data_IF_183732818359
#
_entry.id   IF_183732818359
#
_cell.length_a   1.000
_cell.length_b   1.000
_cell.length_c   1.000
_cell.angle_alpha   90.00
_cell.angle_beta   90.00
_cell.angle_gamma   90.00
#
_symmetry.space_group_name_H-M   'P 1'
#
loop_
_entity.id
_entity.type
_entity.pdbx_description
1 polymer ?
#
# COMPACT_ATOMS: atom_id res chain seq x y z
N UNK A 1 10.50 -29.23 -6.93
CA UNK A 1 9.72 -28.14 -6.87
C UNK A 1 10.26 -26.37 -7.14
N UNK A 2 10.01 -25.88 -7.95
CA UNK A 2 10.20 -24.96 -8.79
C UNK A 2 10.24 -23.13 -7.95
N UNK A 3 10.49 -22.26 -7.42
CA UNK A 3 10.56 -21.12 -6.11
C UNK A 3 11.11 -20.26 -7.11
N UNK A 4 10.90 -19.04 -6.85
CA UNK A 4 11.55 -17.39 -6.75
C UNK A 4 12.77 -17.35 -6.23
N UNK A 5 13.92 -16.72 -6.25
CA UNK A 5 14.96 -16.72 -5.21
C UNK A 5 15.49 -14.99 -5.40
N UNK A 6 16.00 -14.69 -4.49
CA UNK A 6 16.34 -13.34 -4.89
C UNK A 6 17.79 -13.48 -4.63
N UNK A 7 18.73 -12.72 -5.15
CA UNK A 7 20.07 -12.67 -5.50
C UNK A 7 20.36 -11.35 -5.11
N UNK A 8 20.71 -11.15 -3.61
CA UNK A 8 21.04 -9.61 -3.22
C UNK A 8 22.71 -9.61 -2.14
N UNK A 9 22.82 -8.80 -1.75
CA UNK A 9 24.06 -8.38 -1.10
C UNK A 9 23.57 -8.82 0.68
N UNK A 10 24.62 -9.04 1.53
CA UNK A 10 24.02 -9.34 3.08
C UNK A 10 23.63 -7.78 3.56
N UNK A 11 23.77 -6.10 2.99
CA UNK A 11 22.64 -5.27 3.45
C UNK A 11 21.60 -5.55 3.21
N UNK A 12 21.03 -5.88 2.21
CA UNK A 12 19.90 -5.82 2.13
C UNK A 12 18.87 -6.57 3.38
N UNK A 13 19.41 -7.03 4.20
CA UNK A 13 18.28 -7.48 5.53
C UNK A 13 18.58 -5.94 6.34
N UNK A 14 19.77 -5.36 6.77
CA UNK A 14 19.30 -4.45 7.72
C UNK A 14 19.01 -3.20 7.07
N UNK A 15 18.72 -3.02 5.41
CA UNK A 15 19.01 -1.70 4.94
C UNK A 15 17.20 -1.48 4.91
N UNK A 16 16.59 -2.63 4.76
CA UNK A 16 15.14 -2.61 4.91
C UNK A 16 14.42 -3.09 6.21
N UNK A 17 15.09 -2.93 6.89
CA UNK A 17 14.39 -3.54 8.75
C UNK A 17 13.98 -5.33 8.67
N UNK A 18 14.27 -6.45 7.60
CA UNK A 18 13.95 -7.40 7.51
C UNK A 18 13.96 -8.20 8.59
N UNK A 19 12.29 -8.58 9.12
CA UNK A 19 12.55 -9.50 10.39
C UNK A 19 12.88 -10.94 10.04
N UNK A 20 13.56 -11.61 10.94
CA UNK A 20 13.96 -12.96 11.50
C UNK A 20 12.86 -13.47 12.24
N UNK A 21 12.80 -14.52 11.61
CA UNK A 21 12.39 -15.80 13.10
C UNK A 21 13.31 -16.40 13.62
N UNK A 22 14.42 -16.98 12.92
CA UNK A 22 15.57 -17.61 13.24
C UNK A 22 16.82 -17.45 12.58
N UNK A 23 17.75 -17.35 13.11
CA UNK A 23 18.95 -16.71 12.57
C UNK A 23 18.89 -15.56 12.40
N UNK A 24 19.68 -15.23 11.30
CA UNK A 24 19.80 -13.96 10.34
C UNK A 24 20.91 -14.13 9.15
N UNK A 25 20.49 -12.98 8.57
CA UNK A 25 21.58 -12.77 6.95
C UNK A 25 22.52 -13.19 7.11
N UNK A 26 23.48 -13.59 6.44
CA UNK A 26 24.63 -13.64 6.23
C UNK A 26 25.45 -12.45 6.19
N UNK A 27 26.62 -12.53 6.20
CA UNK A 27 27.39 -11.47 6.65
C UNK A 27 28.45 -10.53 4.79
N UNK A 28 29.28 -9.94 4.91
CA UNK A 28 29.48 -9.51 3.78
C UNK A 28 30.87 -10.12 3.56
N UNK A 29 31.08 -11.08 4.19
CA UNK A 29 32.74 -12.25 4.20
C UNK A 29 31.84 -13.12 2.99
N UNK A 30 30.90 -13.60 3.39
CA UNK A 30 29.81 -14.82 2.64
C UNK A 30 29.62 -14.10 1.26
N UNK A 31 29.21 -12.40 0.75
CA UNK A 31 29.04 -12.36 -0.31
C UNK A 31 30.96 -12.06 -1.22
N UNK A 32 31.61 -11.97 -0.21
CA UNK A 32 33.20 -11.79 -0.96
C UNK A 32 33.97 -13.50 -1.11
N UNK A 33 33.40 -14.08 -0.44
CA UNK A 33 33.65 -15.39 -0.57
C UNK A 33 33.08 -16.44 -1.18
N UNK A 34 31.26 -15.92 -1.81
CA UNK A 34 30.93 -16.91 -2.30
C UNK A 34 30.29 -17.89 -1.96
N UNK A 35 30.13 -17.82 -0.70
CA UNK A 35 29.91 -18.74 0.70
C UNK A 35 28.04 -19.35 0.12
N UNK A 36 28.28 -20.79 0.07
CA UNK A 36 27.18 -21.04 -0.32
C UNK A 36 25.96 -20.97 1.23
N UNK A 37 25.37 -19.80 1.49
CA UNK A 37 24.25 -19.78 2.72
C UNK A 37 23.03 -19.52 2.07
N UNK A 38 21.56 -19.23 2.85
CA UNK A 38 20.37 -18.98 1.97
C UNK A 38 19.74 -18.55 3.38
N UNK A 39 18.81 -17.73 3.02
CA UNK A 39 17.72 -17.02 4.31
C UNK A 39 17.00 -17.88 3.15
N UNK A 40 15.54 -18.18 4.51
CA UNK A 40 14.30 -18.97 3.73
C UNK A 40 13.22 -17.86 3.91
N UNK A 41 12.51 -17.64 3.36
CA UNK A 41 10.81 -17.00 3.94
C UNK A 41 10.28 -18.50 4.97
N UNK A 42 8.95 -17.77 5.82
CA UNK A 42 8.97 -18.44 6.39
C UNK A 42 7.69 -19.34 6.13
N UNK A 43 7.26 -19.59 4.58
CA UNK A 43 6.45 -20.34 3.96
C UNK A 43 7.56 -21.65 3.60
N UNK A 44 8.63 -20.86 2.68
CA UNK A 44 9.04 -21.80 2.10
C UNK A 44 9.75 -23.11 3.48
N UNK A 45 10.39 -22.35 4.81
CA UNK A 45 10.65 -23.21 5.53
C UNK A 45 9.60 -24.22 6.57
N UNK A 46 8.68 -23.46 6.39
CA UNK A 46 7.24 -24.77 6.80
C UNK A 46 7.03 -25.49 5.86
N UNK A 47 7.32 -25.56 4.13
CA UNK A 47 7.25 -26.51 3.27
C UNK A 47 8.33 -27.41 3.38
N UNK A 48 9.84 -26.90 3.85
CA UNK A 48 10.85 -27.92 3.28
C UNK A 48 11.33 -28.60 4.87
N UNK A 49 10.93 -27.91 5.97
CA UNK A 49 11.38 -28.16 7.31
C UNK A 49 10.36 -27.94 8.65
N UNK A 50 9.03 -27.66 8.09
CA UNK A 50 8.02 -28.25 8.71
C UNK A 50 7.75 -27.20 10.12
N UNK A 51 8.23 -26.11 9.41
CA UNK A 51 8.48 -24.75 10.69
C UNK A 51 9.21 -24.63 11.22
N UNK A 52 9.95 -25.76 11.88
CA UNK A 52 11.00 -25.47 12.98
C UNK A 52 12.29 -25.01 12.75
N UNK A 53 13.19 -24.27 13.51
CA UNK A 53 14.47 -23.81 13.27
C UNK A 53 15.05 -24.86 12.38
N UNK A 54 15.63 -24.22 10.77
CA UNK A 54 16.38 -24.83 10.27
C UNK A 54 17.56 -24.38 10.22
N UNK A 55 18.14 -23.13 10.54
CA UNK A 55 19.37 -22.61 10.69
C UNK A 55 20.58 -23.33 11.13
N UNK A 56 21.62 -24.10 10.19
CA UNK A 56 22.55 -24.87 9.96
C UNK A 56 22.15 -26.16 9.26
N UNK A 57 21.04 -26.22 8.90
CA UNK A 57 20.84 -26.83 8.19
C UNK A 57 20.92 -26.99 6.84
N UNK A 58 20.81 -27.92 6.06
CA UNK A 58 21.63 -27.68 4.51
C UNK A 58 20.29 -28.01 3.35
N UNK A 59 20.04 -27.65 2.63
CA UNK A 59 19.26 -28.02 1.55
C UNK A 59 19.65 -27.97 0.44
N UNK A 60 19.19 -28.15 -0.70
CA UNK A 60 19.76 -28.78 -2.21
C UNK A 60 18.77 -27.34 -3.10
N UNK A 61 19.99 -26.51 -3.94
CA UNK A 61 18.95 -25.10 -4.92
C UNK A 61 19.90 -25.78 -6.09
N UNK A 62 19.29 -26.39 -7.40
CA UNK A 62 19.80 -26.10 -8.51
C UNK A 62 21.06 -27.57 -8.32
N UNK A 63 20.76 -28.09 -7.62
CA UNK A 63 21.96 -29.55 -7.36
C UNK A 63 23.24 -29.28 -7.24
N UNK A 64 23.15 -27.95 -5.50
CA UNK A 64 23.80 -27.31 -4.97
C UNK A 64 23.52 -27.63 -3.73
N UNK A 65 24.66 -27.81 -2.91
CA UNK A 65 24.01 -27.50 -1.06
C UNK A 65 24.15 -26.72 -0.48
N UNK A 66 23.50 -25.71 0.26
CA UNK A 66 23.41 -24.17 0.88
C UNK A 66 23.06 -24.66 2.17
N UNK A 67 23.34 -23.62 2.64
CA UNK A 67 23.39 -24.12 4.56
C UNK A 67 22.38 -23.02 4.79
N UNK A 68 21.14 -23.37 5.38
CA UNK A 68 20.40 -22.17 5.71
C UNK A 68 20.93 -21.24 7.02
N UNK A 69 21.27 -19.52 7.06
CA UNK A 69 21.73 -19.15 7.47
C UNK A 69 20.93 -18.44 8.67
N UNK A 70 19.42 -18.33 7.84
CA UNK A 70 18.40 -17.80 8.53
C UNK A 70 17.16 -18.20 8.39
N UNK A 71 15.85 -17.51 9.06
CA UNK A 71 14.53 -17.98 8.29
C UNK A 71 13.68 -16.74 8.92
N UNK A 72 13.39 -15.93 7.55
CA UNK A 72 12.60 -14.80 8.02
C UNK A 72 10.94 -14.72 8.96
N UNK A 73 10.75 -13.60 9.20
CA UNK A 73 9.06 -13.91 10.20
C UNK A 73 8.10 -13.26 8.69
N UNK A 74 7.15 -13.25 9.39
CA UNK A 74 5.93 -12.88 7.76
C UNK A 74 6.45 -11.67 7.62
N UNK A 75 7.00 -11.23 6.47
CA UNK A 75 7.03 -10.03 5.67
C UNK A 75 6.94 -9.72 4.50
N UNK A 76 5.67 -8.84 4.62
CA UNK A 76 4.53 -8.99 2.94
C UNK A 76 4.43 -7.30 2.43
N UNK A 77 5.89 -6.52 2.18
CA UNK A 77 5.43 -5.44 1.99
C UNK A 77 4.77 -5.07 0.82
N UNK A 78 4.29 -4.18 1.00
CA UNK A 78 2.79 -4.48 -0.23
C UNK A 78 2.68 -2.45 -0.45
N UNK A 79 2.87 -1.63 -1.21
CA UNK A 79 3.87 -2.55 -2.25
C UNK A 79 5.99 -2.87 -2.10
N UNK A 80 5.38 -4.32 -2.99
CA UNK A 80 7.02 -4.61 -3.06
C UNK A 80 8.35 -3.04 -3.26
N UNK A 81 8.48 -2.49 -2.77
CA UNK A 81 9.16 -1.03 -2.98
C UNK A 81 10.49 -0.97 -3.11
N UNK A 82 10.95 -2.30 -3.21
CA UNK A 82 12.12 -2.73 -3.39
C UNK A 82 12.60 -3.53 -4.95
N UNK A 83 11.53 -3.45 -5.18
CA UNK A 83 11.19 -4.22 -6.66
C UNK A 83 10.20 -4.13 -7.79
N UNK A 84 9.95 -2.51 -7.64
CA UNK A 84 8.70 -2.28 -8.64
C UNK A 84 8.67 -2.22 -9.95
N UNK A 85 9.73 -2.75 -10.43
CA UNK A 85 9.82 -2.84 -11.89
C UNK A 85 9.37 -3.87 -12.56
N UNK A 86 9.23 -4.89 -11.57
CA UNK A 86 8.68 -6.35 -12.00
C UNK A 86 7.36 -6.60 -11.62
N UNK A 87 7.15 -6.21 -10.40
CA UNK A 87 5.22 -6.51 -10.18
C UNK A 87 5.69 -6.20 -8.87
N UNK A 88 5.00 -4.40 -8.37
CA UNK A 88 5.15 -4.49 -6.70
C UNK A 88 4.14 -4.62 -6.32
N UNK A 89 3.13 -5.73 -6.50
CA UNK A 89 2.00 -6.38 -5.71
C UNK A 89 2.31 -8.20 -5.61
N UNK A 90 3.47 -8.17 -6.10
CA UNK A 90 3.78 -9.75 -5.68
C UNK A 90 4.30 -9.65 -4.22
N UNK A 91 4.16 -11.28 -3.85
CA UNK A 91 4.94 -11.62 -2.64
C UNK A 91 6.54 -12.08 -3.20
N UNK A 92 6.82 -11.05 -2.00
CA UNK A 92 8.30 -11.64 -1.63
C UNK A 92 9.38 -13.05 -2.11
N UNK A 93 9.93 -12.85 -2.97
CA UNK A 93 10.53 -14.53 -2.69
C UNK A 93 10.91 -15.51 -1.43
N UNK A 94 10.68 -16.77 -2.07
CA UNK A 94 10.91 -17.52 -1.43
C UNK A 94 12.13 -18.05 -0.29
N UNK A 95 13.07 -17.55 -1.20
CA UNK A 95 14.60 -17.58 -0.66
C UNK A 95 15.98 -16.18 -1.37
N UNK A 96 16.41 -16.35 -0.25
CA UNK A 96 17.81 -15.19 -0.52
C UNK A 96 18.69 -16.02 -0.98
N UNK A 97 19.51 -15.45 -1.44
CA UNK A 97 21.05 -15.81 -2.02
C UNK A 97 21.99 -14.69 -2.07
N UNK A 98 23.61 -15.04 -1.58
CA UNK A 98 24.27 -13.86 -1.98
C UNK A 98 24.38 -13.80 -3.60
N UNK A 99 24.65 -12.77 -4.62
CA UNK A 99 24.35 -11.71 -5.91
C UNK A 99 25.90 -12.89 -6.01
N UNK A 100 27.00 -13.10 -5.87
CA UNK A 100 28.07 -13.44 -6.31
C UNK A 100 27.67 -15.05 -6.80
N UNK A 101 27.35 -15.74 -5.72
CA UNK A 101 26.90 -17.16 -6.45
C UNK A 101 25.70 -16.87 -7.56
N UNK A 102 24.70 -15.94 -7.83
CA UNK A 102 23.82 -16.48 -8.77
C UNK A 102 24.23 -15.73 -9.99
N UNK A 103 25.67 -14.97 -9.90
CA UNK A 103 26.67 -14.82 -11.30
C UNK A 103 27.52 -16.09 -11.38
N UNK A 104 28.02 -16.43 -10.88
CA UNK A 104 29.00 -17.57 -11.13
C UNK A 104 27.78 -19.32 -11.30
N UNK A 105 26.85 -19.28 -10.21
CA UNK A 105 25.87 -20.10 -10.61
C UNK A 105 25.41 -20.15 -11.67
N UNK A 106 25.05 -19.00 -12.57
CA UNK A 106 24.69 -18.54 -14.11
C UNK A 106 22.83 -19.26 -13.75
N UNK A 107 22.41 -18.94 -12.48
CA UNK A 107 21.14 -18.76 -12.27
C UNK A 107 19.83 -17.83 -13.72
N UNK A 108 19.30 -18.87 -13.73
CA UNK A 108 18.51 -18.18 -15.04
C UNK A 108 17.58 -17.23 -13.80
N UNK A 109 17.59 -16.06 -14.67
CA UNK A 109 16.76 -15.05 -14.22
C UNK A 109 15.38 -14.59 -14.62
N UNK A 110 14.81 -14.02 -13.92
CA UNK A 110 13.37 -13.78 -13.48
C UNK A 110 13.06 -11.79 -13.70
N UNK A 111 12.47 -11.11 -14.50
CA UNK A 111 12.11 -9.91 -14.12
C UNK A 111 12.73 -9.16 -15.65
N UNK A 112 12.42 -7.49 -15.79
CA UNK A 112 12.69 -7.14 -16.32
C UNK A 112 14.31 -6.51 -17.13
N UNK A 113 14.15 -6.44 -18.24
CA UNK A 113 15.66 -6.39 -18.81
C UNK A 113 15.41 -5.52 -19.63
N UNK A 114 16.59 -4.09 -19.83
CA UNK A 114 16.42 -2.82 -20.86
C UNK A 114 17.62 -3.27 -21.40
N UNK A 115 18.02 -3.19 -22.46
CA UNK A 115 19.17 -3.18 -23.42
C UNK A 115 19.40 -1.87 -24.06
N UNK A 116 20.08 -1.21 -24.33
CA UNK A 116 20.40 -0.43 -25.48
C UNK A 116 21.10 -0.44 -26.52
N UNK A 117 21.45 -1.31 -26.58
CA UNK A 117 22.44 -2.29 -27.65
C UNK A 117 22.19 -3.84 -27.73
N UNK A 118 21.61 -4.57 -29.07
CA UNK A 118 21.88 -5.91 -29.80
C UNK A 118 22.81 -5.85 -28.02
N UNK A 119 22.96 -7.32 -28.29
CA UNK A 119 24.11 -8.12 -26.95
C UNK A 119 24.92 -9.01 -28.25
N UNK A 120 26.16 -8.27 -28.27
CA UNK A 120 26.93 -9.22 -28.73
C UNK A 120 27.46 -10.55 -28.15
N UNK A 121 27.13 -11.82 -29.06
CA UNK A 121 27.38 -12.57 -28.86
C UNK A 121 26.30 -13.45 -28.34
N UNK A 122 26.54 -14.91 -28.25
CA UNK A 122 25.18 -15.71 -27.20
C UNK A 122 25.68 -16.54 -26.15
N UNK A 123 24.87 -15.98 -24.72
CA UNK A 123 25.06 -17.25 -23.59
C UNK A 123 25.14 -16.35 -22.74
N UNK A 124 25.64 -16.55 -21.35
CA UNK A 124 25.10 -15.66 -20.17
C UNK A 124 26.80 -14.47 -20.22
N UNK A 125 27.71 -15.48 -20.63
CA UNK A 125 28.86 -14.35 -20.51
C UNK A 125 28.68 -12.89 -21.90
N UNK A 126 28.38 -13.05 -22.60
CA UNK A 126 28.00 -11.94 -23.38
C UNK A 126 26.77 -11.16 -22.51
N UNK A 127 25.64 -11.88 -22.10
CA UNK A 127 25.01 -11.04 -21.62
C UNK A 127 25.35 -10.16 -20.12
N UNK A 128 26.44 -10.92 -19.39
CA UNK A 128 26.99 -9.72 -18.16
C UNK A 128 28.43 -8.78 -18.62
N UNK A 129 28.57 -9.23 -20.15
CA UNK A 129 29.33 -7.92 -20.77
C UNK A 129 28.64 -7.23 -21.57
N UNK A 130 27.40 -7.05 -21.88
CA UNK A 130 26.49 -6.31 -22.12
C UNK A 130 26.19 -4.91 -21.58
N UNK A 131 25.64 -3.92 -22.15
CA UNK A 131 24.75 -2.74 -21.42
C UNK A 131 23.61 -3.06 -21.23
N UNK A 132 23.00 -3.94 -21.11
CA UNK A 132 21.70 -4.46 -20.43
C UNK A 132 21.79 -3.83 -18.96
N UNK A 133 20.41 -3.28 -18.70
CA UNK A 133 20.12 -3.43 -17.24
C UNK A 133 19.01 -4.43 -16.64
N UNK A 134 19.91 -4.97 -15.84
CA UNK A 134 18.49 -5.79 -14.88
C UNK A 134 18.72 -5.88 -13.84
N UNK A 135 20.18 -5.40 -13.14
CA UNK A 135 20.07 -5.48 -11.34
C UNK A 135 19.82 -3.85 -11.33
N UNK A 136 18.93 -3.75 -10.02
CA UNK A 136 18.41 -3.14 -9.07
C UNK A 136 19.29 -2.76 -8.02
N UNK A 137 19.52 -1.17 -8.14
CA UNK A 137 20.30 -0.86 -6.59
C UNK A 137 20.07 0.53 -5.83
N UNK A 138 20.07 -0.21 -4.77
CA UNK A 138 19.87 0.52 -3.36
C UNK A 138 21.44 0.73 -2.26
N UNK A 139 21.06 2.41 -2.25
CA UNK A 139 22.06 2.66 -1.07
C UNK A 139 21.48 3.73 -0.17
N UNK A 140 21.91 3.06 1.06
CA UNK A 140 21.69 3.60 2.03
C UNK A 140 22.60 5.19 2.65
N UNK A 141 22.08 6.27 2.96
CA UNK A 141 22.42 7.57 2.79
C UNK A 141 21.98 8.35 4.08
N UNK A 142 22.89 8.72 4.84
CA UNK A 142 22.43 9.30 6.17
C UNK A 142 22.01 10.25 5.70
N UNK A 143 21.93 11.45 5.51
CA UNK A 143 21.30 12.83 4.89
C UNK A 143 21.39 13.12 3.80
N UNK A 144 20.49 14.57 3.51
CA UNK A 144 20.58 15.06 2.20
C UNK A 144 22.08 15.45 1.56
N UNK A 145 23.39 16.01 2.58
CA UNK A 145 24.73 16.29 2.05
C UNK A 145 25.22 14.71 1.39
N UNK A 146 24.98 13.76 2.75
CA UNK A 146 25.71 12.30 1.60
C UNK A 146 24.74 12.20 0.64
N UNK A 147 23.58 12.27 0.03
CA UNK A 147 22.60 12.30 -1.26
C UNK A 147 23.08 13.23 -2.16
N UNK A 148 23.75 14.54 -2.20
CA UNK A 148 24.17 15.00 -3.04
C UNK A 148 25.79 14.71 -3.44
N UNK A 149 26.85 14.64 -2.31
CA UNK A 149 27.57 13.47 -2.68
C UNK A 149 27.42 12.47 -3.76
N UNK A 150 26.90 11.58 -3.06
CA UNK A 150 26.70 10.51 -3.88
C UNK A 150 26.25 10.61 -5.28
N UNK A 151 25.18 11.53 -5.27
CA UNK A 151 24.86 11.90 -6.71
C UNK A 151 26.34 12.69 -7.65
N UNK A 152 26.84 13.89 -6.70
CA UNK A 152 28.64 14.17 -7.55
C UNK A 152 29.01 13.08 -8.15
N UNK A 153 28.96 11.63 -7.12
CA UNK A 153 30.21 10.68 -7.37
C UNK A 153 29.27 9.37 -8.96
N UNK A 154 28.27 9.78 -8.76
CA UNK A 154 27.50 9.25 -10.21
C UNK A 154 27.64 9.84 -11.22
N UNK A 155 27.54 11.53 -11.33
CA UNK A 155 27.81 12.25 -12.46
C UNK A 155 29.33 12.15 -12.53
N UNK A 156 30.22 11.83 -12.03
CA UNK A 156 31.45 11.95 -12.43
C UNK A 156 31.82 10.26 -13.00
N UNK A 157 31.27 9.12 -12.00
CA UNK A 157 31.52 8.07 -12.81
C UNK A 157 31.34 8.04 -13.86
N UNK A 158 29.75 8.28 -14.84
CA UNK A 158 29.48 8.13 -16.07
C UNK A 158 29.87 9.27 -16.78
N UNK A 159 30.46 10.48 -16.35
CA UNK A 159 31.41 11.08 -17.44
C UNK A 159 32.46 10.29 -17.76
N UNK A 160 33.03 9.62 -16.62
CA UNK A 160 34.65 8.67 -16.79
C UNK A 160 34.17 7.72 -17.93
N UNK A 161 32.97 6.91 -17.85
CA UNK A 161 32.73 6.09 -18.33
C UNK A 161 31.97 6.11 -19.97
N UNK A 162 31.55 7.40 -20.15
CA UNK A 162 31.53 8.41 -21.31
C UNK A 162 33.04 8.33 -22.75
N UNK A 163 34.44 8.21 -21.39
CA UNK A 163 35.52 8.50 -22.07
C UNK A 163 36.15 7.06 -22.67
N UNK A 164 35.56 6.18 -22.12
CA UNK A 164 34.91 4.58 -22.61
C UNK A 164 34.73 4.24 -23.59
N UNK A 165 33.69 5.19 -24.30
CA UNK A 165 32.59 5.05 -25.16
C UNK A 165 31.29 4.47 -24.65
N UNK A 166 30.68 4.47 -23.32
CA UNK A 166 29.50 4.13 -22.54
C UNK A 166 28.94 5.12 -22.51
N UNK A 167 27.74 4.74 -22.44
CA UNK A 167 26.84 6.14 -21.62
C UNK A 167 26.55 7.12 -23.20
N UNK A 168 26.29 7.33 -24.00
CA UNK A 168 26.29 8.42 -25.03
C UNK A 168 25.79 9.45 -25.04
N UNK A 169 24.28 9.34 -24.04
CA UNK A 169 23.28 10.37 -23.51
C UNK A 169 23.85 11.53 -22.73
N UNK A 170 23.08 12.69 -22.35
CA UNK A 170 23.51 13.17 -21.37
C UNK A 170 23.04 13.15 -20.26
N UNK A 171 23.90 13.15 -19.28
CA UNK A 171 23.76 13.19 -17.72
C UNK A 171 21.98 13.22 -17.35
N UNK A 172 21.71 11.89 -16.75
CA UNK A 172 20.41 12.04 -16.39
C UNK A 172 20.42 11.40 -14.80
N UNK A 173 21.51 11.29 -14.24
CA UNK A 173 21.37 10.23 -13.19
C UNK A 173 20.45 10.88 -11.66
N UNK A 174 19.83 10.29 -11.14
CA UNK A 174 18.19 10.33 -9.92
C UNK A 174 18.39 9.75 -9.12
N UNK A 175 18.29 10.33 -7.96
CA UNK A 175 18.43 9.39 -6.60
C UNK A 175 16.87 9.66 -6.40
N UNK A 176 15.74 8.61 -5.82
CA UNK A 176 14.89 8.54 -5.60
C UNK A 176 14.80 7.60 -4.06
N UNK A 177 13.78 8.77 -3.22
CA UNK A 177 13.55 8.11 -1.49
C UNK A 177 12.67 6.79 -1.82
N UNK A 178 12.08 6.13 -1.27
CA UNK A 178 10.89 5.02 -1.50
C UNK A 178 9.83 5.71 -1.76
N UNK A 179 9.58 6.84 -1.25
CA UNK A 179 8.15 7.62 -2.01
C UNK A 179 8.03 8.15 -3.21
N UNK A 180 9.35 8.77 -3.27
CA UNK A 180 9.61 9.22 -4.48
C UNK A 180 9.81 8.09 -5.94
N UNK A 181 10.44 7.34 -5.72
CA UNK A 181 10.21 5.87 -6.40
C UNK A 181 9.31 5.44 -6.93
N UNK A 182 8.21 5.28 -5.73
CA UNK A 182 6.48 4.58 -5.77
C UNK A 182 5.98 5.74 -6.96
N UNK A 183 6.06 7.22 -7.13
CA UNK A 183 5.36 8.06 -6.93
C UNK A 183 5.79 7.96 -8.99
N UNK A 184 7.23 8.10 -9.18
CA UNK A 184 7.67 7.57 -10.31
C UNK A 184 7.37 7.09 -11.20
N UNK A 185 7.23 5.45 -10.08
CA UNK A 185 6.50 4.41 -11.09
C UNK A 185 4.98 4.22 -11.11
N UNK A 186 4.33 5.39 -10.93
CA UNK A 186 3.20 5.67 -11.05
C UNK A 186 2.05 4.20 -10.07
N UNK A 187 3.13 3.62 -9.21
CA UNK A 187 2.19 2.86 -8.43
C UNK A 187 1.24 2.77 -7.69
N UNK A 188 0.83 3.83 -7.62
CA UNK A 188 -0.97 4.29 -7.42
C UNK A 188 -1.15 5.34 -8.22
N UNK A 189 -1.84 4.48 -9.33
CA UNK A 189 -2.66 5.45 -10.39
C UNK A 189 -3.07 6.48 -10.35
N UNK A 190 -3.34 7.69 -10.53
CA UNK A 190 -4.26 8.60 -10.67
C UNK A 190 -5.59 8.70 -10.54
N UNK A 191 -6.01 7.64 -10.62
CA UNK A 191 -7.66 6.83 -11.08
C UNK A 191 -8.00 7.11 -9.98
N UNK A 192 -7.42 6.61 -8.81
CA UNK A 192 -7.43 6.17 -7.25
C UNK A 192 -8.04 7.97 -6.80
N UNK A 193 -7.31 8.99 -7.29
CA UNK A 193 -7.61 10.27 -7.12
C UNK A 193 -8.71 10.99 -7.63
N UNK A 194 -9.29 10.09 -8.68
CA UNK A 194 -10.60 10.18 -9.35
C UNK A 194 -11.52 9.61 -8.90
N UNK A 195 -11.45 8.66 -8.47
CA UNK A 195 -12.38 7.81 -7.89
C UNK A 195 -12.90 8.32 -6.25
N UNK A 196 -11.71 9.22 -5.43
CA UNK A 196 -11.94 9.96 -4.45
C UNK A 196 -12.61 11.17 -4.65
N UNK A 197 -12.39 11.73 -5.46
CA UNK A 197 -12.90 12.78 -5.55
C UNK A 197 -14.55 12.55 -6.13
N UNK A 198 -14.65 11.68 -6.99
CA UNK A 198 -16.03 11.35 -6.99
C UNK A 198 -17.01 10.53 -6.35
N UNK A 199 -16.61 9.96 -5.34
CA UNK A 199 -16.86 9.68 -4.03
C UNK A 199 -17.31 10.66 -2.73
N UNK A 200 -16.77 11.74 -2.98
CA UNK A 200 -16.35 13.22 -2.31
C UNK A 200 -17.80 13.84 -2.82
N UNK A 201 -18.21 13.67 -4.30
CA UNK A 201 -19.25 14.48 -4.85
C UNK A 201 -20.18 13.74 -4.79
N UNK A 202 -20.43 12.65 -4.81
CA UNK A 202 -21.37 11.80 -4.20
C UNK A 202 -22.05 11.51 -2.77
N UNK A 203 -20.99 11.77 -2.43
CA UNK A 203 -21.52 12.28 -0.89
C UNK A 203 -22.06 14.06 -0.30
N UNK A 204 -21.79 14.43 -1.34
CA UNK A 204 -22.44 16.16 -1.12
C UNK A 204 -23.33 16.08 -1.79
N UNK A 205 -23.72 15.58 -3.07
CA UNK A 205 -25.38 14.75 -3.40
C UNK A 205 -25.87 14.57 -2.56
N UNK A 206 -25.84 13.13 -1.78
CA UNK A 206 -26.43 13.26 -0.87
C UNK A 206 -27.04 13.55 0.28
N UNK A 207 -25.61 14.22 0.78
CA UNK A 207 -26.08 15.43 1.77
C UNK A 207 -27.45 16.42 1.63
N UNK A 208 -26.89 17.25 0.44
CA UNK A 208 -28.02 18.15 -0.44
C UNK A 208 -29.17 17.45 0.39
N UNK A 209 -29.36 16.21 -0.89
CA UNK A 209 -30.62 15.66 -0.77
C UNK A 209 -31.62 14.85 0.58
N UNK A 210 -30.25 14.64 1.50
CA UNK A 210 -30.99 14.42 3.02
C UNK A 210 -31.43 16.04 3.59
N UNK A 211 -30.61 16.83 3.27
CA UNK A 211 -31.34 18.40 3.69
C UNK A 211 -32.64 18.60 3.39
N UNK A 212 -32.51 18.61 1.98
CA UNK A 212 -33.99 18.37 1.58
C UNK A 212 -35.08 17.50 2.01
N UNK A 213 -34.97 16.22 2.14
CA UNK A 213 -35.96 15.90 2.73
C UNK A 213 -36.14 16.07 4.79
N UNK A 214 -35.12 16.07 5.00
CA UNK A 214 -35.22 16.81 6.40
C UNK A 214 -36.10 18.28 6.51
N UNK A 215 -35.53 19.01 6.18
CA UNK A 215 -36.77 20.65 5.58
C UNK A 215 -38.10 20.00 4.94
N UNK A 216 -38.17 19.20 4.56
CA UNK A 216 -39.61 18.55 4.38
C UNK A 216 -40.32 17.89 5.21
N UNK A 217 -39.73 16.95 6.10
CA UNK A 217 -40.02 16.52 7.32
C UNK A 217 -40.54 17.60 8.16
N UNK A 218 -39.73 18.63 8.60
CA UNK A 218 -39.42 19.47 9.69
C UNK A 218 -41.28 20.19 9.34
N UNK A 219 -41.60 20.77 8.02
CA UNK A 219 -42.43 21.33 7.75
C UNK A 219 -43.59 20.62 8.09
N UNK A 220 -43.60 19.70 7.76
CA UNK A 220 -44.57 18.71 7.81
C UNK A 220 -45.52 18.73 9.35
N UNK A 221 -44.45 18.90 10.15
CA UNK A 221 -43.73 18.37 11.75
C UNK A 221 -44.40 19.85 12.43
N UNK A 222 -44.30 20.71 11.68
CA UNK A 222 -44.09 22.26 12.67
C UNK A 222 -45.80 21.99 13.36
N UNK A 223 -46.72 22.34 12.86
CA UNK A 223 -48.04 22.19 13.93
C UNK A 223 -47.57 21.47 15.08
N UNK A 224 -46.90 20.40 14.70
CA UNK A 224 -46.77 19.03 16.23
C UNK A 224 -45.86 19.49 17.13
N UNK A 225 -44.40 20.67 16.49
CA UNK A 225 -43.54 21.66 17.36
C UNK A 225 -43.99 22.85 17.89
N UNK A 226 -45.58 23.59 17.23
CA UNK A 226 -45.33 24.52 17.64
C UNK A 226 -46.55 24.00 18.92
N UNK A 227 -47.37 22.94 18.71
CA UNK A 227 -48.50 22.67 20.06
C UNK A 227 -47.53 22.28 21.18
N UNK A 228 -46.59 21.47 20.39
CA UNK A 228 -45.50 21.30 22.18
C UNK A 228 -44.74 22.41 22.65
N UNK A 229 -44.38 23.61 22.30
CA UNK A 229 -44.01 24.57 22.09
C UNK A 229 -44.95 25.69 23.41
N UNK A 230 -46.19 25.81 22.80
CA UNK A 230 -47.51 26.35 23.60
C UNK A 230 -47.40 25.36 24.90
N UNK A 231 -46.97 24.35 24.98
CA UNK A 231 -47.66 23.46 26.30
C UNK A 231 -45.88 23.14 27.12
N UNK A 232 -45.07 24.53 26.58
CA UNK A 232 -44.03 24.74 27.76
C UNK A 232 -42.76 23.57 26.79
N UNK A 233 -42.55 23.02 25.91
CA UNK A 233 -41.54 22.51 25.84
C UNK A 233 -40.31 23.84 24.83
N UNK A 234 -38.98 23.67 25.37
CA UNK A 234 -37.56 24.39 25.38
C UNK A 234 -37.49 24.33 23.87
N UNK A 235 -36.75 25.20 23.37
CA UNK A 235 -36.03 25.13 21.95
C UNK A 235 -35.11 24.14 22.23
N UNK A 236 -34.34 24.32 23.17
CA UNK A 236 -33.16 23.53 22.99
C UNK A 236 -33.76 21.44 23.06
N UNK A 237 -34.76 21.61 23.82
CA UNK A 237 -35.37 19.94 23.89
C UNK A 237 -35.38 19.36 22.77
N UNK A 238 -35.94 20.00 21.94
CA UNK A 238 -36.81 19.96 20.25
C UNK A 238 -35.46 19.72 19.76
N UNK A 239 -34.00 20.61 19.98
CA UNK A 239 -33.11 20.32 19.14
C UNK A 239 -32.55 19.40 19.58
N UNK A 240 -32.38 18.91 20.77
CA UNK A 240 -31.43 17.51 21.24
C UNK A 240 -32.41 16.91 20.86
N UNK A 241 -33.79 16.80 20.42
CA UNK A 241 -34.77 15.69 19.97
C UNK A 241 -34.05 15.33 18.71
N UNK A 242 -34.05 16.15 17.96
CA UNK A 242 -33.91 16.10 16.09
C UNK A 242 -32.45 15.73 15.99
N UNK A 243 -31.51 16.20 16.82
CA UNK A 243 -30.32 15.85 17.00
C UNK A 243 -29.80 14.25 17.22
N UNK A 244 -30.53 14.16 17.98
CA UNK A 244 -30.76 12.60 18.60
C UNK A 244 -31.16 12.27 17.20
N UNK A 245 -32.01 11.73 16.78
CA UNK A 245 -32.87 11.35 15.70
C UNK A 245 -31.61 11.04 14.72
N UNK A 246 -31.03 12.46 14.30
CA UNK A 246 -30.00 12.16 12.85
C UNK A 246 -29.16 11.67 13.28
N UNK A 247 -28.84 11.89 14.21
CA UNK A 247 -27.59 10.82 14.94
C UNK A 247 -27.79 8.99 14.81
N UNK A 248 -29.34 8.64 15.45
CA UNK A 248 -29.45 7.23 14.76
C UNK A 248 -29.44 6.68 13.77
N UNK A 249 -30.09 7.77 12.67
CA UNK A 249 -29.73 7.61 10.94
C UNK A 249 -28.25 7.57 10.61
N UNK A 250 -27.71 8.36 11.23
CA UNK A 250 -25.87 8.25 11.10
C UNK A 250 -25.46 7.00 11.14
N UNK A 251 -25.62 6.60 12.66
CA UNK A 251 -24.87 5.42 12.71
C UNK A 251 -25.60 4.28 12.20
N UNK A 252 -26.58 4.29 12.16
CA UNK A 252 -27.62 3.28 11.25
C UNK A 252 -27.05 2.83 9.59
N UNK A 253 -26.65 4.08 9.19
CA UNK A 253 -26.32 4.20 7.65
C UNK A 253 -24.77 3.87 7.82
N UNK A 254 -23.90 4.08 8.65
CA UNK A 254 -22.67 3.65 9.08
C UNK A 254 -22.17 2.18 9.10
N UNK A 255 -23.25 1.56 9.76
CA UNK A 255 -23.43 0.02 9.60
C UNK A 255 -24.11 -0.54 8.58
N UNK A 256 -25.04 0.21 7.85
CA UNK A 256 -24.92 -0.36 6.30
C UNK A 256 -24.05 -0.34 5.36
N UNK A 257 -22.80 0.87 5.45
CA UNK A 257 -22.12 1.16 4.48
C UNK A 257 -20.94 0.15 4.86
N UNK A 258 -20.60 -0.03 6.10
CA UNK A 258 -19.78 -1.21 6.30
C UNK A 258 -20.22 -2.65 5.58
N UNK A 259 -21.28 -3.15 6.04
CA UNK A 259 -21.95 -4.02 5.55
C UNK A 259 -22.01 -4.18 4.28
N UNK A 260 -22.19 -3.34 3.62
CA UNK A 260 -22.20 -3.15 1.85
C UNK A 260 -20.03 -2.97 1.75
N UNK A 261 -19.49 -2.48 2.67
CA UNK A 261 -17.95 -2.66 2.27
C UNK A 261 -17.38 -4.18 1.97
N UNK A 262 -17.66 -4.39 3.35
CA UNK A 262 -17.65 -5.90 3.47
C UNK A 262 -18.51 -6.83 2.16
N UNK A 263 -19.34 -6.78 1.83
CA UNK A 263 -20.11 -7.48 0.36
C UNK A 263 -19.22 -7.10 -0.59
N UNK A 264 -18.88 -5.49 -0.82
CA UNK A 264 -17.90 -5.54 -1.99
C UNK A 264 -16.52 -5.61 -2.04
N UNK A 265 -15.39 -6.27 -0.91
CA UNK A 265 -14.57 -6.93 -1.07
C UNK A 265 -14.72 -8.13 -0.92
N UNK A 266 -15.44 -8.73 -0.62
CA UNK A 266 -15.67 -10.41 -0.65
C UNK A 266 -16.21 -10.41 -2.12
N UNK A 267 -16.74 -9.52 -3.04
CA UNK A 267 -17.42 -9.47 -4.63
C UNK A 267 -15.81 -9.71 -4.87
N UNK A 268 -14.82 -8.70 -4.78
CA UNK A 268 -13.71 -8.28 -5.22
C UNK A 268 -12.79 -9.66 -4.86
N UNK A 269 -12.67 -10.77 -3.91
CA UNK A 269 -12.00 -11.70 -3.76
C UNK A 269 -12.50 -12.69 -4.47
N UNK A 270 -13.99 -12.66 -4.78
CA UNK A 270 -14.21 -13.91 -5.54
C UNK A 270 -14.11 -13.84 -7.23
N UNK A 271 -13.80 -12.75 -7.42
CA UNK A 271 -13.46 -12.08 -8.97
C UNK A 271 -12.06 -12.55 -9.65
N UNK A 272 -11.13 -12.17 -8.45
CA UNK A 272 -9.66 -12.50 -8.50
C UNK A 272 -9.45 -13.43 -7.79
N UNK A 273 -9.41 -14.31 -7.59
CA UNK A 273 -9.13 -15.23 -6.72
C UNK A 273 -7.81 -16.41 -7.66
N UNK A 274 -7.37 -16.21 -8.61
CA UNK A 274 -6.25 -16.80 -9.86
C UNK A 274 -4.89 -15.29 -9.18
N UNK A 275 -5.86 -14.55 -8.65
CA UNK A 275 -4.77 -13.81 -7.84
C UNK A 275 -4.12 -13.67 -6.17
N UNK A 276 -3.13 -14.72 -5.97
CA UNK A 276 -2.82 -15.21 -4.23
C UNK A 276 -2.74 -14.04 -3.71
N UNK A 277 -1.94 -12.46 -4.69
CA UNK A 277 -1.88 -11.58 -3.58
C UNK A 277 -2.86 -10.16 -2.97
N UNK A 278 -3.92 -10.75 -3.93
CA UNK A 278 -5.21 -9.93 -3.96
C UNK A 278 -5.42 -9.91 -2.36
N UNK A 279 -5.54 -11.79 -2.25
CA UNK A 279 -6.14 -11.44 -0.29
C UNK A 279 -5.36 -10.43 0.40
N UNK A 280 -3.83 -10.26 0.13
CA UNK A 280 -3.21 -9.38 1.30
C UNK A 280 -3.25 -8.26 1.31
N UNK A 281 -4.33 -7.40 -0.12
CA UNK A 281 -4.59 -6.41 -0.51
C UNK A 281 -5.98 -5.50 0.06
N UNK A 282 -6.54 -7.26 -0.26
CA UNK A 282 -8.19 -6.78 0.22
C UNK A 282 -8.59 -6.53 1.85
N UNK A 283 -7.60 -6.68 2.52
CA UNK A 283 -8.02 -6.87 4.41
C UNK A 283 -8.88 -5.02 4.87
N UNK A 284 -9.61 -5.52 5.59
CA UNK A 284 -10.98 -4.42 6.40
C UNK A 284 -9.34 -3.70 7.18
N UNK A 285 -9.28 -2.66 7.22
CA UNK A 285 -8.57 -1.64 7.91
C UNK A 285 -9.53 -1.09 8.89
N UNK A 286 -9.05 -1.31 10.67
CA UNK A 286 -10.06 -0.85 11.35
C UNK A 286 -10.16 0.69 11.45
N UNK A 287 -8.73 1.35 10.84
CA UNK A 287 -8.68 2.57 11.12
C UNK A 287 -9.68 3.19 10.37
N UNK A 288 -9.53 2.82 9.10
CA UNK A 288 -10.47 3.51 7.85
C UNK A 288 -12.17 3.15 8.31
N UNK A 289 -12.53 2.39 8.83
CA UNK A 289 -13.68 1.66 8.83
C UNK A 289 -14.24 2.46 9.97
N UNK A 290 -12.93 3.12 11.19
CA UNK A 290 -13.87 3.81 12.27
C UNK A 290 -13.70 5.42 11.53
N UNK A 291 -13.07 5.59 10.66
CA UNK A 291 -13.22 6.84 10.13
C UNK A 291 -14.64 7.21 9.19
N UNK A 292 -14.70 5.80 8.79
CA UNK A 292 -15.97 6.25 7.39
C UNK A 292 -17.10 5.84 8.05
N UNK A 293 -17.12 6.01 9.81
CA UNK A 293 -18.23 6.00 10.45
C UNK A 293 -18.62 7.26 11.44
N UNK A 294 -17.54 7.78 11.49
CA UNK A 294 -17.26 8.89 12.01
C UNK A 294 -17.49 9.92 11.32
N UNK A 295 -17.26 9.58 10.15
CA UNK A 295 -17.53 10.67 9.02
C UNK A 295 -19.17 10.75 8.58
N UNK A 296 -19.69 9.16 8.23
CA UNK A 296 -21.58 9.66 8.35
C UNK A 296 -22.12 9.23 9.20
N UNK A 297 -21.55 9.82 10.24
CA UNK A 297 -22.32 10.90 11.71
C UNK A 297 -22.22 11.77 11.50
N UNK A 298 -20.87 12.54 11.31
CA UNK A 298 -20.54 14.03 11.03
C UNK A 298 -21.45 14.10 10.22
N UNK A 299 -21.16 13.71 9.23
CA UNK A 299 -22.10 14.46 7.91
C UNK A 299 -23.59 14.44 7.84
N UNK A 300 -24.04 13.29 8.95
CA UNK A 300 -25.42 13.26 9.17
C UNK A 300 -26.26 13.99 10.35
N UNK A 301 -25.00 14.51 11.28
CA UNK A 301 -25.03 15.40 12.35
C UNK A 301 -25.24 17.28 11.25
N UNK A 302 -24.26 17.25 10.73
CA UNK A 302 -23.89 18.24 9.53
C UNK A 302 -25.13 18.56 8.59
N UNK A 303 -26.03 17.47 8.39
CA UNK A 303 -26.71 17.55 6.84
C UNK A 303 -28.43 17.46 8.29
N UNK A 304 -28.25 17.59 9.76
CA UNK A 304 -29.18 17.80 10.41
C UNK A 304 -29.66 19.51 11.10
N UNK A 305 -28.24 19.95 10.64
CA UNK A 305 -28.13 21.08 11.94
C UNK A 305 -29.02 22.23 11.06
N UNK A 306 -29.17 22.43 10.12
CA UNK A 306 -29.60 23.95 9.15
C UNK A 306 -31.11 23.66 9.47
N UNK A 307 -31.48 22.38 9.15
CA UNK A 307 -33.08 22.10 9.46
C UNK A 307 -33.66 22.46 10.39
N UNK A 308 -33.24 21.39 11.28
CA UNK A 308 -33.43 21.96 13.11
C UNK A 308 -33.30 23.18 13.64
N UNK A 309 -32.73 23.59 13.43
CA UNK A 309 -32.70 24.90 13.55
C UNK A 309 -33.63 25.95 13.27
N UNK A 310 -33.68 25.83 12.09
CA UNK A 310 -35.09 26.57 10.92
C UNK A 310 -36.16 26.53 11.90
N UNK A 311 -36.22 24.50 11.98
CA UNK A 311 -37.48 24.21 13.04
C UNK A 311 -38.15 24.79 13.72
N UNK A 312 -36.71 24.93 15.02
CA UNK A 312 -37.22 25.20 16.42
C UNK A 312 -37.02 26.88 16.27
N UNK A 313 -36.46 27.47 15.77
CA UNK A 313 -36.78 28.81 15.67
C UNK A 313 -38.39 29.74 14.69
N UNK A 314 -39.12 28.77 14.67
CA UNK A 314 -40.31 28.88 14.18
C UNK A 314 -41.51 29.33 14.96
N UNK A 315 -41.72 30.75 15.06
CA UNK A 315 -42.84 31.38 15.98
C UNK A 315 -44.45 30.79 15.59
N UNK A 316 -44.83 29.99 17.50
CA UNK A 316 -46.33 29.77 17.25
C UNK A 316 -47.36 30.19 16.93
N UNK A 317 -47.11 31.70 16.83
CA UNK A 317 -48.36 32.21 16.58
C UNK A 317 -48.93 32.32 14.68
N UNK A 318 -47.51 31.72 14.54
CA UNK A 318 -47.62 32.17 12.81
C UNK A 318 -48.30 30.56 12.18
N UNK A 319 -48.80 29.63 12.66
CA UNK A 319 -49.22 28.60 12.71
C UNK A 319 -50.17 28.52 13.05
N UNK A 320 -50.69 28.66 14.14
CA UNK A 320 -52.43 28.76 15.16
C UNK A 320 -52.98 29.88 14.56
N UNK A 321 -52.70 31.08 13.25
CA UNK A 321 -53.58 31.76 12.65
C UNK A 321 -54.60 31.30 11.53
N UNK A 322 -54.33 30.08 10.89
CA UNK A 322 -54.37 29.34 9.73
C UNK A 322 -55.40 28.37 10.13
N UNK A 323 -56.66 28.58 10.74
CA UNK A 323 -57.77 28.04 11.17
C UNK A 323 -58.81 28.43 10.77
#
# INVERSE_FOLDING_TARGET
>A
FQTEGRATTADFFPMFDVPFQFGSGWDSSADATEERVVVLSRELNEQVFGGENSVGRVMTINGESFRVSGVLDEWTPVPKFFDLNNNPYEEPEALYLPFSLAVVGKFDRSGNTSCWKPIDGEGFEAFLASECIWIQMWVELQDEAAKADYMQFLDAYVEEQKLLGRFPRPLNNRLYNPAEWMDYQEVVDDDVDVLLGLAVLFLVVCLLNTIGLLLAKSMRRAKDTSLRRALGASKLELFKQHIFEAGIIGVAGGLLGIAMTWLGLRGIENLYVEYDFIQHLVRMDWSMISLAVVLAVVSALGAALYPTWRTCNITPATHLRLQ
#
